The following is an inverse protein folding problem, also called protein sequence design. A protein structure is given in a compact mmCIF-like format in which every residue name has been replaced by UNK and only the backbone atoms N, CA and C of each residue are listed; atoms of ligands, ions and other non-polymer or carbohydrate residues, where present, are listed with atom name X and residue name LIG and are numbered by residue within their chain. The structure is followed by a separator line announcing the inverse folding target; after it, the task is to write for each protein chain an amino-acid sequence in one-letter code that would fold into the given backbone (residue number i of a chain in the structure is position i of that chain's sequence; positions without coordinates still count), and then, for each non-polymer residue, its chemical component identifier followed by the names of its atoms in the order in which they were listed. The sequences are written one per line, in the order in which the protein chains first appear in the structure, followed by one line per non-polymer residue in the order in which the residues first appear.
data_IF_258910627053
#
_entry.id   IF_258910627053
#
_cell.length_a   1.000
_cell.length_b   1.000
_cell.length_c   1.000
_cell.angle_alpha   90.00
_cell.angle_beta   90.00
_cell.angle_gamma   90.00
#
_symmetry.space_group_name_H-M   'P 1'
#
loop_
_entity.id
_entity.type
_entity.pdbx_description
1 polymer ?
#
# COMPACT_ATOMS: atom_id res chain seq x y z
N UNK A 1 19.81 0.00 -5.31
CA UNK A 1 18.83 0.59 -4.52
C UNK A 1 17.78 0.32 -4.86
N UNK A 2 16.75 -0.28 -4.20
CA UNK A 2 15.05 -0.82 -4.71
C UNK A 2 14.21 0.27 -4.91
N UNK A 3 13.73 0.64 -5.79
CA UNK A 3 12.68 1.77 -5.68
C UNK A 3 11.60 1.09 -5.13
N UNK A 4 11.20 1.99 -4.83
CA UNK A 4 9.89 1.71 -3.59
C UNK A 4 8.70 1.65 -5.29
N UNK A 5 7.83 1.01 -4.85
CA UNK A 5 6.94 0.61 -5.74
C UNK A 5 5.56 1.74 -5.50
N UNK A 6 4.97 2.85 -6.28
CA UNK A 6 4.09 3.53 -5.94
C UNK A 6 2.61 2.69 -6.54
N UNK A 7 1.59 2.78 -5.19
CA UNK A 7 -0.16 2.21 -5.05
C UNK A 7 -0.62 2.94 -5.09
N UNK A 8 -1.88 3.04 -6.02
CA UNK A 8 -3.40 3.45 -5.60
C UNK A 8 -4.15 2.34 -5.55
N UNK A 9 -5.05 2.82 -4.25
CA UNK A 9 -5.90 2.27 -3.54
C UNK A 9 -7.57 2.31 -3.79
N UNK A 10 -8.39 1.97 -4.63
CA UNK A 10 -9.60 2.49 -5.35
C UNK A 10 -10.41 1.53 -3.99
N UNK A 11 -10.46 2.74 -3.15
CA UNK A 11 -11.76 1.54 -2.23
C UNK A 11 -11.22 1.08 -0.97
N UNK A 12 -10.18 1.98 -0.50
CA UNK A 12 -9.75 1.44 0.69
C UNK A 12 -9.99 1.43 1.86
N UNK A 13 -11.28 1.65 2.21
CA UNK A 13 -12.20 1.22 3.49
C UNK A 13 -13.06 -0.12 3.49
N UNK A 14 -13.15 -0.66 2.19
CA UNK A 14 -13.44 -2.35 2.19
C UNK A 14 -12.58 -2.81 2.80
N UNK A 15 -12.76 -4.19 3.01
CA UNK A 15 -12.05 -5.16 3.98
C UNK A 15 -10.34 -5.71 3.13
N UNK A 16 -11.03 -5.75 1.49
CA UNK A 16 -9.76 -5.11 0.54
C UNK A 16 -8.39 -4.47 0.82
N UNK A 17 -9.31 -3.05 0.49
CA UNK A 17 -8.35 -1.59 1.08
C UNK A 17 -7.70 -1.58 2.48
N UNK A 18 -8.31 -2.56 3.64
CA UNK A 18 -7.72 -2.42 4.55
C UNK A 18 -6.31 -3.42 4.80
N UNK A 19 -7.06 -4.67 4.53
CA UNK A 19 -5.83 -5.28 4.48
C UNK A 19 -4.53 -5.01 3.73
N UNK A 20 -4.70 -4.44 2.08
CA UNK A 20 -3.83 -3.57 1.28
C UNK A 20 -2.95 -3.45 2.30
N UNK A 21 -3.60 -2.10 3.16
CA UNK A 21 -3.04 -0.98 3.95
C UNK A 21 -2.25 -1.65 4.89
N UNK A 22 -2.59 -2.81 5.34
CA UNK A 22 -2.09 -3.57 6.67
C UNK A 22 -0.12 -4.05 6.17
N UNK A 23 -1.04 -4.75 4.73
CA UNK A 23 0.12 -5.09 4.14
C UNK A 23 1.30 -4.47 3.94
N UNK A 24 1.36 -3.07 2.95
CA UNK A 24 1.74 -1.65 2.77
C UNK A 24 2.68 -1.19 4.46
N UNK A 25 1.78 -1.03 5.71
CA UNK A 25 2.45 -0.91 7.06
C UNK A 25 3.07 -1.66 7.21
N UNK A 26 3.59 -2.81 6.92
CA UNK A 26 4.41 -4.12 7.30
C UNK A 26 5.58 -4.07 6.90
N UNK A 27 5.38 -3.52 5.19
CA UNK A 27 6.51 -3.41 4.01
C UNK A 27 6.76 -2.05 3.89
N UNK A 28 7.34 -0.95 4.68
CA UNK A 28 6.90 0.26 4.07
C UNK A 28 8.18 0.66 2.83
N UNK A 29 9.99 -0.13 2.98
CA UNK A 29 10.58 -0.20 2.77
C UNK A 29 10.35 -0.65 0.95
N UNK A 30 8.75 -1.48 0.80
CA UNK A 30 8.86 -1.74 -0.81
C UNK A 30 7.76 -1.33 -1.07
N UNK A 31 6.87 -0.32 -0.37
CA UNK A 31 5.84 0.16 -1.09
C UNK A 31 5.07 1.62 -0.54
N UNK A 32 5.00 2.58 -0.99
CA UNK A 32 4.85 3.91 -1.25
C UNK A 32 3.08 4.41 -1.94
N UNK A 33 2.05 4.68 -0.82
CA UNK A 33 0.65 5.08 -1.41
C UNK A 33 0.72 6.34 -2.05
N UNK A 34 -0.08 6.55 -3.18
CA UNK A 34 -0.16 7.52 -3.92
C UNK A 34 -1.66 7.88 -4.32
N UNK A 35 -2.25 9.02 -4.16
CA UNK A 35 -4.05 9.44 -4.48
C UNK A 35 -3.68 9.56 -5.77
#
# INVERSE_FOLDING_TARGET
MVNQRSLTILGATGSVGKSTLDLVRERPDRFKIRA
#
